data_IF_350564512389
#
_entry.id   IF_350564512389
#
_cell.length_a   1.000
_cell.length_b   1.000
_cell.length_c   1.000
_cell.angle_alpha   90.00
_cell.angle_beta   90.00
_cell.angle_gamma   90.00
#
_symmetry.space_group_name_H-M   'P 1'
#
loop_
_entity.id
_entity.type
_entity.pdbx_description
1 polymer ?
#
# COMPACT_ATOMS: atom_id res chain seq x y z
N UNK A 1 -51.16 67.63 47.74
CA UNK A 1 -53.00 67.53 48.44
C UNK A 1 -53.09 66.77 49.72
N UNK A 2 -52.81 65.50 49.97
CA UNK A 2 -52.57 65.01 51.06
C UNK A 2 -51.94 65.42 52.48
N UNK A 3 -50.76 66.65 52.05
CA UNK A 3 -50.01 66.56 52.84
C UNK A 3 -50.63 68.42 53.75
N UNK A 4 -51.86 69.15 52.91
CA UNK A 4 -52.63 70.10 53.23
C UNK A 4 -53.48 69.70 54.36
N UNK A 5 -54.60 68.57 53.76
CA UNK A 5 -55.25 68.24 54.58
C UNK A 5 -54.63 67.43 56.02
N UNK A 6 -53.65 67.00 55.90
CA UNK A 6 -53.27 66.29 57.13
C UNK A 6 -52.64 67.82 58.26
N UNK A 7 -52.38 68.62 57.75
CA UNK A 7 -52.03 69.69 58.35
C UNK A 7 -52.68 70.54 59.30
N UNK A 8 -54.29 70.25 58.26
CA UNK A 8 -55.71 70.79 59.05
C UNK A 8 -56.37 70.34 59.99
N UNK A 9 -56.38 68.95 59.85
CA UNK A 9 -56.81 68.17 60.90
C UNK A 9 -55.45 67.97 62.18
N UNK A 10 -54.61 68.25 62.10
CA UNK A 10 -53.71 68.57 63.26
C UNK A 10 -53.83 69.70 63.68
N UNK A 11 -54.13 71.12 63.45
CA UNK A 11 -54.17 72.19 63.77
C UNK A 11 -55.61 72.60 64.16
N UNK A 12 -56.30 71.56 63.64
CA UNK A 12 -58.10 71.76 64.07
C UNK A 12 -57.59 71.34 65.67
N UNK A 13 -57.27 69.87 65.98
CA UNK A 13 -56.94 69.38 66.58
C UNK A 13 -56.21 70.31 68.07
N UNK A 14 -55.46 70.57 67.86
CA UNK A 14 -54.30 71.40 68.24
C UNK A 14 -54.87 72.69 68.91
N UNK A 15 -55.55 73.54 68.28
CA UNK A 15 -56.45 74.58 68.62
C UNK A 15 -57.91 74.51 69.37
N UNK A 16 -58.41 72.88 69.33
CA UNK A 16 -59.34 72.67 70.51
C UNK A 16 -58.76 71.90 71.80
N UNK A 17 -57.80 71.33 72.00
CA UNK A 17 -57.45 70.76 72.87
C UNK A 17 -56.73 72.53 73.58
N UNK A 18 -56.02 73.43 72.95
CA UNK A 18 -55.49 74.13 73.88
C UNK A 18 -56.54 75.41 74.74
N UNK A 19 -57.39 75.52 73.99
CA UNK A 19 -58.88 76.13 74.13
C UNK A 19 -59.69 75.92 75.44
N UNK A 20 -59.91 74.23 75.07
CA UNK A 20 -60.35 73.26 75.95
C UNK A 20 -59.88 73.49 77.98
N UNK A 21 -58.18 74.05 77.63
CA UNK A 21 -57.54 73.53 78.86
C UNK A 21 -57.38 75.43 79.14
N UNK A 22 -57.76 76.28 78.84
CA UNK A 22 -57.80 77.87 78.90
C UNK A 22 -58.68 78.36 79.57
N UNK A 23 -60.18 78.39 78.58
CA UNK A 23 -60.95 79.19 78.98
C UNK A 23 -62.16 78.25 78.82
N UNK A 24 -63.05 78.31 80.29
CA UNK A 24 -63.85 77.12 80.89
C UNK A 24 -65.39 77.22 80.48
N UNK A 25 -66.19 78.59 79.94
CA UNK A 25 -67.40 79.47 79.66
C UNK A 25 -68.30 78.66 77.93
N UNK A 26 -67.35 78.55 77.10
CA UNK A 26 -67.71 78.43 75.52
C UNK A 26 -67.53 77.20 75.13
N UNK A 27 -68.16 75.97 75.97
CA UNK A 27 -67.17 74.76 75.25
C UNK A 27 -67.91 74.04 73.90
N UNK A 28 -69.36 74.73 73.61
CA UNK A 28 -70.55 73.75 72.71
C UNK A 28 -69.85 74.27 71.14
N UNK A 29 -69.32 75.77 70.99
CA UNK A 29 -69.73 76.64 69.89
C UNK A 29 -68.33 76.13 69.06
N UNK A 30 -67.24 75.88 70.07
CA UNK A 30 -65.29 75.62 69.50
C UNK A 30 -65.51 74.26 69.29
N UNK A 31 -66.37 73.75 69.32
CA UNK A 31 -66.74 72.06 69.34
C UNK A 31 -66.99 71.33 67.80
N UNK A 32 -68.05 72.32 67.33
CA UNK A 32 -68.56 72.82 66.14
C UNK A 32 -67.41 72.48 65.19
N UNK A 33 -66.75 74.08 65.30
CA UNK A 33 -65.70 74.56 64.11
C UNK A 33 -64.83 73.60 63.87
N UNK A 34 -64.88 73.04 64.91
CA UNK A 34 -63.17 72.00 65.18
C UNK A 34 -63.70 70.89 64.13
N UNK A 35 -64.64 70.30 64.44
CA UNK A 35 -65.72 69.40 63.50
C UNK A 35 -65.43 69.07 62.18
N UNK A 36 -66.23 70.52 61.81
CA UNK A 36 -66.02 70.94 60.39
C UNK A 36 -64.70 70.97 59.68
N UNK A 37 -63.42 71.68 60.66
CA UNK A 37 -61.93 71.27 60.06
C UNK A 37 -61.64 70.27 59.97
N UNK A 38 -62.09 68.84 60.68
CA UNK A 38 -61.63 67.79 60.48
C UNK A 38 -62.40 67.14 59.40
N UNK A 39 -63.75 67.51 59.17
CA UNK A 39 -63.82 66.64 58.20
C UNK A 39 -63.64 67.31 56.68
N UNK A 40 -63.68 68.40 56.51
CA UNK A 40 -62.81 68.98 55.04
C UNK A 40 -61.12 68.46 55.04
N UNK A 41 -60.84 68.25 56.22
CA UNK A 41 -59.49 67.46 55.98
C UNK A 41 -59.14 65.98 55.49
N UNK A 42 -60.47 65.30 56.25
CA UNK A 42 -60.53 64.25 55.89
C UNK A 42 -61.15 63.92 53.97
N UNK A 43 -61.93 64.73 54.16
CA UNK A 43 -62.68 64.78 52.16
C UNK A 43 -61.40 65.05 51.46
N UNK A 44 -60.22 65.90 51.61
CA UNK A 44 -59.01 66.40 51.05
C UNK A 44 -58.02 65.29 50.89
N UNK A 45 -58.60 64.20 52.09
CA UNK A 45 -57.02 63.05 52.48
C UNK A 45 -57.84 61.71 51.04
N UNK A 46 -59.28 61.87 51.27
CA UNK A 46 -60.23 60.68 50.41
C UNK A 46 -60.37 60.71 48.79
N UNK A 47 -59.95 62.01 48.68
CA UNK A 47 -60.26 62.37 46.97
C UNK A 47 -59.79 61.36 46.26
N UNK A 48 -58.50 61.15 46.64
CA UNK A 48 -57.74 59.71 45.52
C UNK A 48 -58.47 58.74 45.56
N UNK A 49 -59.21 57.90 46.54
CA UNK A 49 -59.70 57.18 46.81
C UNK A 49 -61.33 57.04 46.49
N UNK A 50 -61.62 57.98 45.90
CA UNK A 50 -63.34 57.50 45.07
C UNK A 50 -63.11 57.80 43.61
N UNK A 51 -62.11 57.19 43.11
CA UNK A 51 -62.53 57.11 41.58
C UNK A 51 -62.87 55.75 41.47
N UNK A 52 -62.64 54.82 42.23
CA UNK A 52 -63.43 53.15 42.16
C UNK A 52 -65.13 53.57 42.95
N UNK A 53 -65.80 54.06 42.50
CA UNK A 53 -67.63 53.74 42.88
C UNK A 53 -67.69 52.40 41.60
N UNK A 54 -67.27 51.24 42.54
CA UNK A 54 -68.26 50.45 41.46
C UNK A 54 -70.19 50.34 41.83
N UNK A 55 -70.33 50.43 40.61
CA UNK A 55 -71.81 50.53 40.09
C UNK A 55 -72.16 48.55 40.02
N UNK A 56 -73.03 48.09 40.62
CA UNK A 56 -73.53 46.78 40.40
C UNK A 56 -74.56 47.08 39.64
N UNK A 57 -73.91 46.09 38.36
CA UNK A 57 -74.28 45.56 37.16
C UNK A 57 -74.02 45.80 35.59
N UNK A 58 -72.56 46.74 36.20
CA UNK A 58 -72.05 46.87 34.12
C UNK A 58 -70.49 46.92 34.47
N UNK A 59 -69.94 46.83 35.67
CA UNK A 59 -68.25 46.44 35.76
C UNK A 59 -67.82 45.05 35.35
N UNK A 60 -68.69 44.27 35.54
CA UNK A 60 -67.88 42.75 34.56
C UNK A 60 -67.82 42.44 33.21
N UNK A 61 -68.50 43.42 32.92
CA UNK A 61 -68.47 43.85 31.39
C UNK A 61 -67.30 44.32 30.54
N UNK A 62 -66.52 45.37 31.75
CA UNK A 62 -65.16 46.58 31.45
C UNK A 62 -63.95 45.84 31.73
N UNK A 63 -64.13 44.79 33.08
CA UNK A 63 -62.69 43.87 33.62
C UNK A 63 -63.07 42.65 32.45
N UNK A 64 -64.10 42.03 32.34
CA UNK A 64 -63.70 40.86 31.06
C UNK A 64 -63.26 41.20 29.73
N UNK A 65 -63.88 42.43 29.26
CA UNK A 65 -63.42 43.25 27.89
C UNK A 65 -62.36 43.59 27.86
N UNK A 66 -61.84 44.02 28.90
CA UNK A 66 -60.17 44.46 29.06
C UNK A 66 -58.79 43.21 29.39
N UNK A 67 -59.89 41.78 29.90
CA UNK A 67 -58.71 40.69 30.07
C UNK A 67 -59.03 40.58 28.52
N UNK A 68 -60.19 40.02 28.01
CA UNK A 68 -60.41 39.78 26.65
C UNK A 68 -59.57 40.44 25.55
N UNK A 69 -59.61 42.03 25.62
CA UNK A 69 -58.86 42.76 25.20
C UNK A 69 -57.09 42.38 24.96
N UNK A 70 -56.62 42.18 26.04
CA UNK A 70 -55.16 41.96 26.84
C UNK A 70 -54.95 40.69 26.46
N UNK A 71 -56.36 39.55 25.97
CA UNK A 71 -55.75 38.05 25.53
C UNK A 71 -55.60 38.17 24.40
N UNK A 72 -56.44 38.84 23.45
CA UNK A 72 -56.38 39.38 21.78
C UNK A 72 -55.28 40.16 21.59
N UNK A 73 -54.31 40.93 22.46
CA UNK A 73 -53.36 41.48 22.03
C UNK A 73 -52.42 40.12 22.59
N UNK A 74 -51.99 39.47 23.64
CA UNK A 74 -51.53 38.30 23.61
C UNK A 74 -51.48 37.10 22.21
N UNK A 75 -52.44 36.81 21.79
CA UNK A 75 -52.93 36.10 20.80
C UNK A 75 -52.81 36.63 19.55
N UNK A 76 -52.33 37.90 19.18
CA UNK A 76 -52.35 38.65 18.28
C UNK A 76 -50.73 38.85 17.72
N UNK A 77 -50.12 38.98 18.81
CA UNK A 77 -48.38 38.80 19.25
C UNK A 77 -47.68 37.51 19.09
N UNK A 78 -48.44 36.76 19.68
CA UNK A 78 -48.32 34.89 19.39
C UNK A 78 -48.27 35.14 17.79
N UNK A 79 -49.20 34.93 17.17
CA UNK A 79 -49.66 34.98 15.87
C UNK A 79 -48.79 35.85 15.10
N UNK A 80 -48.53 36.75 15.24
CA UNK A 80 -47.20 37.85 14.46
C UNK A 80 -45.93 37.38 15.01
N UNK A 81 -45.51 36.66 15.88
CA UNK A 81 -44.02 36.04 16.33
C UNK A 81 -44.09 34.77 15.49
N UNK A 82 -45.58 33.77 15.77
CA UNK A 82 -45.34 32.78 14.79
C UNK A 82 -45.28 32.87 13.33
N UNK A 83 -45.99 33.80 12.57
CA UNK A 83 -46.12 34.39 11.39
C UNK A 83 -44.21 34.79 10.65
N UNK A 84 -44.12 35.18 11.81
CA UNK A 84 -42.13 36.11 11.64
C UNK A 84 -41.65 34.88 11.62
N UNK A 85 -41.85 33.95 12.59
CA UNK A 85 -40.64 32.50 12.77
C UNK A 85 -41.24 31.69 11.77
N UNK A 86 -42.35 31.68 10.61
CA UNK A 86 -42.72 30.59 9.79
C UNK A 86 -41.68 30.81 8.81
N UNK A 87 -41.50 31.99 8.08
CA UNK A 87 -39.94 31.85 6.96
C UNK A 87 -38.42 31.19 7.88
N UNK A 88 -38.53 31.35 9.20
CA UNK A 88 -37.58 30.47 9.62
C UNK A 88 -37.50 29.21 9.56
N UNK A 89 -38.91 28.36 10.08
CA UNK A 89 -39.29 26.96 10.05
C UNK A 89 -39.17 26.63 8.53
N UNK A 90 -39.15 27.42 7.39
CA UNK A 90 -39.29 26.92 6.45
C UNK A 90 -37.60 26.69 5.91
N UNK A 91 -36.96 27.61 5.94
CA UNK A 91 -35.68 28.05 5.71
C UNK A 91 -34.80 26.51 6.61
N UNK A 92 -35.46 26.28 7.78
CA UNK A 92 -34.59 24.81 8.29
C UNK A 92 -35.02 23.88 7.76
N UNK A 93 -36.45 23.41 7.29
CA UNK A 93 -36.83 22.84 6.73
C UNK A 93 -36.34 22.40 5.33
N UNK A 94 -36.20 23.33 4.74
CA UNK A 94 -35.56 23.41 3.14
C UNK A 94 -33.88 23.29 3.43
N UNK A 95 -33.21 23.28 4.42
CA UNK A 95 -32.01 23.24 4.38
C UNK A 95 -31.77 22.00 4.94
N UNK A 96 -32.78 21.36 5.92
CA UNK A 96 -32.78 19.85 6.50
C UNK A 96 -33.22 18.67 4.91
N UNK A 97 -33.94 19.16 4.31
CA UNK A 97 -34.20 18.66 2.76
C UNK A 97 -32.72 18.72 1.82
N UNK A 98 -32.27 19.73 1.91
CA UNK A 98 -30.99 20.24 1.17
C UNK A 98 -29.56 18.80 1.51
N UNK A 99 -29.69 19.05 3.32
CA UNK A 99 -28.78 18.19 3.87
C UNK A 99 -29.25 16.42 3.98
N UNK A 100 -30.06 16.32 3.89
CA UNK A 100 -30.47 14.84 3.54
C UNK A 100 -29.91 14.64 2.44
N UNK A 101 -30.66 15.29 1.23
CA UNK A 101 -30.26 14.80 -0.36
C UNK A 101 -28.35 15.04 -0.38
N UNK A 102 -27.77 15.77 0.27
CA UNK A 102 -26.46 15.49 0.25
C UNK A 102 -26.03 14.77 0.62
N UNK A 103 -26.28 14.14 1.75
CA UNK A 103 -26.17 12.68 2.77
C UNK A 103 -26.19 11.47 1.67
N UNK A 104 -27.86 11.37 1.30
CA UNK A 104 -28.00 10.91 0.04
C UNK A 104 -26.93 10.41 -0.78
N UNK A 105 -26.53 12.20 -1.83
CA UNK A 105 -25.24 11.50 -2.36
C UNK A 105 -24.26 11.02 -2.20
N UNK A 106 -23.78 11.44 -1.07
CA UNK A 106 -22.79 10.97 -0.32
C UNK A 106 -22.57 9.49 -0.72
N UNK A 107 -23.16 9.27 0.57
CA UNK A 107 -23.52 8.00 0.60
C UNK A 107 -23.69 6.85 -0.78
N UNK A 108 -23.93 7.64 -1.65
CA UNK A 108 -24.54 7.03 -3.10
C UNK A 108 -22.76 7.05 -3.93
N UNK A 109 -22.25 8.49 -3.52
CA UNK A 109 -20.79 8.34 -4.03
C UNK A 109 -19.68 7.64 -3.21
N UNK A 110 -20.40 7.31 -1.98
CA UNK A 110 -19.22 6.45 -0.98
C UNK A 110 -19.32 5.08 -1.78
N UNK A 111 -20.57 4.75 -1.52
CA UNK A 111 -20.64 2.92 -2.05
C UNK A 111 -20.39 2.64 -3.65
N UNK A 112 -20.15 3.42 -4.80
CA UNK A 112 -19.37 3.73 -5.97
C UNK A 112 -18.24 3.91 -5.99
N UNK A 113 -17.55 4.29 -5.15
CA UNK A 113 -16.31 4.50 -4.86
C UNK A 113 -15.58 3.17 -4.17
N UNK A 114 -16.20 2.53 -3.65
CA UNK A 114 -16.07 1.21 -2.79
C UNK A 114 -15.80 0.27 -3.30
N UNK A 115 -17.32 -0.02 -4.71
CA UNK A 115 -17.69 -0.65 -5.82
C UNK A 115 -16.02 -0.73 -6.74
N UNK A 116 -15.70 0.62 -6.89
CA UNK A 116 -14.43 0.85 -7.73
C UNK A 116 -13.43 0.49 -7.54
N UNK A 117 -12.78 0.46 -6.32
CA UNK A 117 -11.78 0.26 -5.25
C UNK A 117 -11.87 -1.17 -5.30
N UNK A 118 -13.01 -2.03 -4.84
CA UNK A 118 -12.77 -3.39 -5.32
C UNK A 118 -12.44 -4.08 -6.56
N UNK A 119 -12.92 -3.48 -7.50
CA UNK A 119 -12.61 -3.99 -9.29
C UNK A 119 -10.89 -3.31 -9.36
N UNK A 120 -10.72 -2.27 -8.66
CA UNK A 120 -9.21 -2.00 -8.89
C UNK A 120 -8.51 -2.98 -8.31
N UNK A 121 -8.69 -3.03 -6.92
CA UNK A 121 -8.01 -4.38 -6.00
C UNK A 121 -7.75 -5.71 -6.61
N UNK A 122 -9.09 -6.24 -7.43
CA UNK A 122 -9.18 -7.53 -8.26
C UNK A 122 -8.14 -7.33 -9.69
N UNK A 123 -8.22 -5.86 -10.46
CA UNK A 123 -7.37 -5.85 -11.58
C UNK A 123 -6.21 -5.97 -11.05
N UNK A 124 -5.61 -5.12 -9.71
CA UNK A 124 -4.26 -5.36 -9.57
C UNK A 124 -3.93 -6.75 -9.58
N UNK A 125 -4.56 -7.64 -8.31
CA UNK A 125 -4.04 -8.76 -8.09
C UNK A 125 -3.88 -9.89 -9.45
N UNK A 126 -5.09 -9.97 -10.30
CA UNK A 126 -4.71 -10.54 -11.75
C UNK A 126 -3.30 -9.97 -12.25
N UNK A 127 -3.54 -8.60 -12.62
CA UNK A 127 -1.96 -8.01 -13.20
C UNK A 127 -0.62 -8.56 -13.05
N UNK A 128 -0.97 -8.44 -11.32
CA UNK A 128 0.63 -8.99 -10.52
C UNK A 128 0.53 -10.81 -10.79
N UNK A 129 -0.51 -11.54 -10.50
CA UNK A 129 -0.77 -12.84 -10.71
C UNK A 129 0.09 -12.98 -12.91
N UNK A 130 -0.16 -12.74 -13.72
CA UNK A 130 -0.19 -12.44 -14.75
C UNK A 130 1.10 -12.09 -15.32
N UNK A 131 1.74 -10.88 -14.63
CA UNK A 131 3.21 -10.63 -14.54
C UNK A 131 4.21 -11.82 -14.17
N UNK A 132 3.97 -12.73 -12.69
CA UNK A 132 4.66 -13.42 -12.34
C UNK A 132 4.61 -14.38 -13.61
N UNK A 133 3.47 -15.02 -13.91
CA UNK A 133 3.58 -15.84 -14.63
C UNK A 133 4.15 -15.68 -15.88
N UNK A 134 4.14 -14.34 -16.76
CA UNK A 134 4.93 -14.16 -17.66
C UNK A 134 6.82 -13.82 -17.77
N UNK A 135 6.63 -13.63 -16.30
CA UNK A 135 8.27 -13.41 -15.86
C UNK A 135 8.75 -14.85 -16.56
N UNK A 136 7.88 -15.97 -15.47
CA UNK A 136 8.33 -17.54 -15.64
C UNK A 136 8.52 -18.06 -16.90
N UNK A 137 7.38 -17.58 -17.96
CA UNK A 137 7.73 -17.85 -19.16
C UNK A 137 8.69 -17.17 -19.97
N UNK A 138 9.01 -16.24 -19.64
CA UNK A 138 10.12 -15.79 -20.56
C UNK A 138 11.63 -16.18 -20.08
N UNK A 139 11.94 -16.62 -18.79
CA UNK A 139 12.81 -16.91 -18.15
C UNK A 139 12.80 -18.32 -18.76
N UNK A 140 12.01 -19.01 -19.12
CA UNK A 140 12.02 -20.30 -19.38
C UNK A 140 12.31 -21.02 -20.79
N UNK A 141 11.67 -19.72 -21.99
CA UNK A 141 12.22 -19.46 -23.25
C UNK A 141 13.50 -18.83 -23.50
N UNK A 142 14.19 -18.23 -22.44
CA UNK A 142 15.01 -17.27 -22.79
C UNK A 142 16.30 -18.52 -22.65
N UNK A 143 15.79 -19.19 -21.37
CA UNK A 143 17.06 -20.13 -20.96
C UNK A 143 17.16 -21.54 -21.99
N UNK A 144 15.77 -21.70 -22.75
CA UNK A 144 15.78 -22.71 -23.60
C UNK A 144 16.79 -22.13 -24.74
N UNK A 145 16.34 -21.07 -25.59
CA UNK A 145 17.29 -20.54 -26.33
C UNK A 145 18.33 -20.23 -26.19
N UNK A 146 19.31 -19.58 -25.27
CA UNK A 146 20.33 -19.67 -24.75
C UNK A 146 21.35 -21.21 -24.91
N UNK A 147 20.37 -22.53 -24.25
CA UNK A 147 21.33 -23.82 -24.11
C UNK A 147 21.28 -24.03 -25.81
N UNK A 148 20.22 -23.62 -26.63
CA UNK A 148 20.69 -23.82 -27.95
C UNK A 148 21.50 -23.44 -28.83
N UNK A 149 22.01 -22.23 -27.79
CA UNK A 149 23.12 -21.30 -28.54
C UNK A 149 23.98 -21.39 -28.11
N UNK A 150 24.53 -22.34 -27.60
CA UNK A 150 25.69 -22.85 -26.90
C UNK A 150 26.24 -22.56 -25.84
N UNK A 151 24.69 -21.61 -24.80
CA UNK A 151 25.06 -21.68 -23.30
C UNK A 151 24.89 -22.46 -22.44
N UNK A 152 26.30 -23.11 -21.73
CA UNK A 152 26.00 -24.53 -20.86
C UNK A 152 25.57 -24.09 -19.47
N UNK A 153 25.42 -22.65 -18.70
CA UNK A 153 25.07 -22.39 -17.72
C UNK A 153 22.96 -22.60 -17.71
N UNK A 154 22.57 -22.15 -18.92
CA UNK A 154 21.37 -22.19 -19.08
C UNK A 154 20.92 -23.91 -19.46
N UNK A 155 22.01 -25.12 -20.15
CA UNK A 155 22.21 -25.95 -20.52
C UNK A 155 21.33 -27.00 -18.96
N UNK A 156 22.56 -26.78 -17.68
CA UNK A 156 22.32 -27.24 -16.90
C UNK A 156 21.58 -26.91 -15.77
N UNK A 157 20.58 -25.00 -15.94
CA UNK A 157 19.48 -25.12 -15.68
C UNK A 157 17.92 -25.95 -15.77
N UNK A 158 18.15 -26.35 -17.42
CA UNK A 158 16.95 -26.80 -18.00
C UNK A 158 17.24 -28.41 -17.13
N UNK A 159 18.10 -29.02 -17.03
CA UNK A 159 18.67 -30.12 -16.29
C UNK A 159 17.90 -29.96 -14.82
N UNK A 160 18.47 -28.85 -14.12
CA UNK A 160 17.62 -28.88 -12.72
C UNK A 160 16.17 -28.33 -12.87
N UNK A 161 15.30 -28.16 -13.65
CA UNK A 161 13.95 -27.51 -13.76
C UNK A 161 13.58 -28.89 -14.06
N UNK A 162 14.44 -30.18 -14.93
CA UNK A 162 13.71 -31.18 -15.52
C UNK A 162 14.39 -32.10 -14.30
N UNK A 163 14.52 -32.32 -13.17
CA UNK A 163 14.53 -32.44 -12.24
C UNK A 163 13.81 -32.42 -10.86
N UNK A 164 13.39 -31.49 -11.12
CA UNK A 164 12.67 -30.19 -9.80
C UNK A 164 11.03 -31.01 -10.39
N UNK A 165 10.29 -32.29 -9.68
CA UNK A 165 9.01 -32.29 -10.51
C UNK A 165 7.83 -31.47 -9.80
N UNK A 166 8.52 -30.11 -8.87
CA UNK A 166 7.51 -29.06 -8.48
C UNK A 166 7.59 -27.62 -9.20
N UNK A 167 8.35 -27.75 -10.46
CA UNK A 167 8.83 -26.78 -10.95
C UNK A 167 7.53 -26.46 -12.66
N UNK A 168 7.34 -25.28 -12.38
CA UNK A 168 5.76 -24.96 -13.89
C UNK A 168 6.24 -25.97 -14.97
N UNK A 169 7.50 -25.93 -15.28
CA UNK A 169 7.71 -26.38 -16.54
C UNK A 169 8.62 -27.84 -16.68
N UNK A 170 8.75 -28.49 -15.12
CA UNK A 170 9.06 -29.63 -15.45
C UNK A 170 9.62 -30.39 -16.63
N UNK A 171 8.31 -30.89 -16.65
CA UNK A 171 8.22 -31.75 -18.25
C UNK A 171 8.94 -31.26 -19.49
N UNK A 172 8.61 -29.55 -19.73
CA UNK A 172 8.92 -29.33 -20.67
C UNK A 172 10.45 -29.07 -20.80
N UNK A 173 10.81 -28.56 -19.64
CA UNK A 173 12.26 -28.33 -19.49
C UNK A 173 13.50 -29.75 -19.48
N UNK A 174 12.61 -30.80 -19.34
CA UNK A 174 12.88 -32.40 -19.63
C UNK A 174 12.89 -32.51 -21.19
N UNK A 175 12.32 -32.13 -21.76
CA UNK A 175 11.92 -31.99 -23.37
C UNK A 175 12.80 -31.23 -23.94
N UNK A 176 13.07 -30.21 -23.25
CA UNK A 176 14.40 -29.32 -23.96
C UNK A 176 15.84 -29.86 -23.50
N UNK A 177 16.12 -30.12 -22.50
CA UNK A 177 16.68 -30.45 -22.40
C UNK A 177 17.31 -31.66 -22.89
N UNK A 178 16.56 -32.75 -22.89
CA UNK A 178 17.06 -33.83 -23.64
C UNK A 178 17.10 -33.82 -25.60
N UNK A 179 16.25 -32.83 -25.74
CA UNK A 179 16.48 -32.13 -27.36
C UNK A 179 17.83 -31.93 -27.28
N UNK A 180 18.01 -30.61 -26.49
CA UNK A 180 19.42 -30.10 -26.95
C UNK A 180 21.04 -31.43 -26.51
N UNK A 181 20.88 -32.51 -25.39
CA UNK A 181 21.87 -33.55 -25.30
C UNK A 181 21.94 -34.41 -26.35
N UNK A 182 20.97 -34.83 -26.86
CA UNK A 182 20.36 -35.65 -27.95
C UNK A 182 21.39 -35.14 -29.52
N UNK A 183 20.98 -33.95 -29.67
CA UNK A 183 21.42 -32.96 -30.56
C UNK A 183 23.12 -32.69 -30.61
N UNK A 184 23.87 -33.46 -29.64
CA UNK A 184 25.30 -32.79 -29.05
C UNK A 184 25.35 -33.83 -29.48
N UNK A 185 24.93 -35.38 -29.17
CA UNK A 185 25.41 -36.65 -29.02
C UNK A 185 25.32 -37.72 -30.52
N UNK A 186 25.14 -36.60 -31.41
CA UNK A 186 25.32 -37.12 -32.76
C UNK A 186 26.83 -37.88 -33.13
N UNK A 187 26.58 -38.90 -34.48
CA UNK A 187 27.54 -40.11 -33.86
C UNK A 187 28.65 -39.63 -34.89
N UNK A 188 28.57 -38.54 -35.41
CA UNK A 188 29.20 -37.56 -36.42
C UNK A 188 30.02 -36.28 -35.62
N UNK A 189 30.98 -36.10 -35.40
CA UNK A 189 31.50 -34.43 -35.46
C UNK A 189 32.33 -33.90 -36.28
N UNK A 190 32.19 -32.33 -36.39
CA UNK A 190 32.74 -32.16 -37.17
C UNK A 190 34.13 -31.75 -36.87
N UNK A 191 35.14 -32.07 -37.76
CA UNK A 191 36.55 -32.28 -36.95
C UNK A 191 37.67 -32.06 -38.16
N UNK A 192 38.75 -31.53 -38.13
CA UNK A 192 39.89 -31.80 -39.19
C UNK A 192 39.83 -29.60 -39.28
N UNK A 193 39.36 -28.95 -37.93
CA UNK A 193 39.55 -28.09 -37.72
C UNK A 193 41.00 -27.68 -37.75
N UNK A 194 41.60 -26.19 -38.58
CA UNK A 194 42.68 -26.17 -38.99
C UNK A 194 42.89 -24.71 -37.71
N UNK A 195 43.45 -24.48 -36.82
CA UNK A 195 43.79 -23.36 -36.38
C UNK A 195 44.95 -22.59 -37.15
N UNK A 196 44.42 -21.34 -37.55
CA UNK A 196 45.01 -20.38 -38.17
C UNK A 196 46.63 -19.31 -37.49
N UNK A 197 47.23 -20.08 -37.01
CA UNK A 197 48.68 -19.88 -36.89
C UNK A 197 49.46 -18.57 -37.84
N UNK A 198 49.64 -17.70 -36.75
CA UNK A 198 50.05 -16.52 -37.53
C UNK A 198 51.64 -16.86 -38.84
N UNK A 199 51.79 -16.61 -39.82
CA UNK A 199 52.87 -16.66 -40.79
C UNK A 199 54.18 -16.93 -40.18
N UNK A 200 55.13 -17.71 -39.67
CA UNK A 200 56.41 -18.02 -39.69
C UNK A 200 55.97 -18.39 -38.20
N UNK A 201 55.10 -18.42 -36.93
CA UNK A 201 54.94 -19.42 -35.84
C UNK A 201 54.89 -20.15 -35.70
N UNK A 202 55.88 -21.44 -34.83
CA UNK A 202 56.03 -22.59 -34.87
C UNK A 202 55.01 -23.51 -33.73
N UNK A 203 54.11 -23.24 -33.72
CA UNK A 203 53.11 -23.93 -32.77
C UNK A 203 53.24 -25.57 -32.14
N UNK A 204 54.12 -26.14 -32.82
CA UNK A 204 54.48 -27.15 -32.46
C UNK A 204 55.81 -27.28 -30.97
N UNK A 205 55.95 -25.96 -30.63
CA UNK A 205 57.22 -25.48 -29.97
C UNK A 205 56.43 -24.98 -28.22
N UNK A 206 54.72 -24.51 -28.48
CA UNK A 206 54.06 -24.58 -27.14
C UNK A 206 53.63 -25.35 -26.48
N UNK A 207 54.29 -25.00 -25.06
CA UNK A 207 53.65 -26.08 -23.80
C UNK A 207 52.16 -26.40 -23.90
N UNK A 208 51.78 -27.12 -23.25
CA UNK A 208 50.62 -27.48 -22.93
C UNK A 208 50.14 -26.40 -21.98
N UNK A 209 50.23 -26.07 -21.33
CA UNK A 209 50.31 -25.05 -20.55
C UNK A 209 50.30 -23.54 -21.18
N UNK A 210 50.66 -23.30 -21.73
CA UNK A 210 50.68 -21.89 -23.08
C UNK A 210 49.23 -22.23 -24.14
N UNK A 211 48.67 -23.49 -24.58
CA UNK A 211 48.05 -23.73 -25.33
C UNK A 211 46.89 -23.62 -24.71
N UNK A 212 46.57 -23.97 -23.45
CA UNK A 212 45.51 -24.25 -22.29
C UNK A 212 45.29 -22.69 -22.22
N UNK A 213 46.69 -21.93 -22.00
CA UNK A 213 45.96 -19.98 -22.01
C UNK A 213 45.65 -19.56 -22.68
N UNK A 214 46.02 -19.90 -23.84
CA UNK A 214 45.00 -19.60 -25.63
C UNK A 214 43.37 -19.85 -25.54
N UNK A 215 43.53 -21.05 -25.32
CA UNK A 215 42.20 -21.85 -24.96
C UNK A 215 41.12 -20.85 -24.32
N UNK A 216 41.77 -20.75 -23.16
CA UNK A 216 40.56 -19.38 -22.31
C UNK A 216 40.53 -18.50 -22.41
N UNK A 217 41.39 -17.92 -23.16
CA UNK A 217 41.36 -16.58 -23.96
C UNK A 217 40.87 -16.38 -25.29
N UNK A 218 40.21 -17.85 -26.04
CA UNK A 218 40.09 -18.06 -27.15
C UNK A 218 38.44 -18.03 -27.56
N UNK A 219 38.21 -16.53 -29.28
CA UNK A 219 37.14 -16.99 -29.01
C UNK A 219 35.77 -18.55 -29.08
N UNK A 220 34.67 -18.22 -28.51
CA UNK A 220 33.70 -19.49 -28.58
C UNK A 220 34.05 -20.43 -29.60
N UNK A 221 33.91 -20.02 -31.19
CA UNK A 221 34.11 -20.46 -32.29
C UNK A 221 35.33 -21.49 -32.43
N UNK A 222 36.24 -20.79 -32.12
CA UNK A 222 37.75 -20.92 -31.68
C UNK A 222 38.35 -22.51 -31.06
N UNK A 223 37.49 -22.46 -29.72
CA UNK A 223 37.91 -23.72 -28.88
C UNK A 223 38.14 -25.22 -29.39
N UNK A 224 36.90 -25.23 -30.34
CA UNK A 224 37.27 -26.84 -30.68
C UNK A 224 38.43 -26.90 -31.58
N UNK A 225 38.91 -26.03 -32.42
CA UNK A 225 39.74 -26.06 -32.54
C UNK A 225 41.26 -26.28 -32.19
N UNK A 226 41.22 -25.45 -31.18
CA UNK A 226 42.14 -25.81 -30.13
C UNK A 226 42.94 -27.06 -29.41
N UNK A 227 41.27 -27.61 -29.14
CA UNK A 227 41.21 -28.57 -28.30
C UNK A 227 41.55 -30.10 -29.41
N UNK A 228 41.10 -30.13 -30.43
CA UNK A 228 41.56 -30.94 -31.62
C UNK A 228 43.05 -30.54 -31.79
N UNK A 229 43.28 -29.73 -32.03
CA UNK A 229 45.20 -29.35 -32.12
C UNK A 229 46.16 -30.14 -30.38
N UNK A 230 45.33 -29.70 -29.85
CA UNK A 230 46.03 -30.20 -28.41
C UNK A 230 45.40 -31.27 -28.03
N UNK A 231 44.96 -31.95 -28.74
CA UNK A 231 44.28 -33.33 -28.28
C UNK A 231 45.61 -34.16 -29.47
N UNK A 232 45.82 -34.29 -30.74
CA UNK A 232 46.52 -34.59 -31.51
C UNK A 232 48.13 -34.53 -31.37
N UNK A 233 48.29 -33.77 -30.64
CA UNK A 233 49.59 -33.70 -29.59
C UNK A 233 50.16 -34.75 -29.17
N UNK A 234 51.19 -35.66 -29.68
CA UNK A 234 51.64 -36.79 -29.24
C UNK A 234 52.85 -36.68 -28.22
N UNK A 235 53.55 -35.37 -28.03
CA UNK A 235 54.65 -35.30 -27.42
C UNK A 235 53.84 -34.50 -25.97
N UNK A 236 52.54 -34.83 -25.80
CA UNK A 236 52.23 -34.45 -24.67
C UNK A 236 52.12 -35.45 -23.97
N UNK A 237 51.89 -36.20 -22.28
CA UNK A 237 51.29 -37.15 -21.56
C UNK A 237 50.25 -37.49 -22.09
N UNK A 238 49.50 -38.41 -22.26
CA UNK A 238 48.25 -38.84 -22.49
C UNK A 238 47.25 -38.49 -21.16
N UNK A 239 48.07 -38.46 -19.99
CA UNK A 239 47.37 -37.90 -18.73
C UNK A 239 46.98 -37.00 -18.74
N UNK A 240 47.96 -35.39 -19.02
CA UNK A 240 47.92 -34.09 -18.94
C UNK A 240 46.87 -33.84 -20.29
N UNK A 241 46.83 -34.45 -20.96
CA UNK A 241 45.69 -34.03 -22.19
C UNK A 241 44.55 -34.43 -21.53
N UNK A 242 44.44 -35.73 -21.43
CA UNK A 242 43.10 -36.12 -20.72
C UNK A 242 42.79 -35.26 -19.54
N UNK A 243 43.57 -34.42 -18.87
CA UNK A 243 43.47 -33.35 -17.33
C UNK A 243 42.76 -32.23 -17.51
N UNK A 244 43.66 -31.61 -18.76
CA UNK A 244 42.95 -30.79 -19.54
C UNK A 244 41.79 -30.91 -19.86
N UNK A 245 41.41 -31.59 -20.79
CA UNK A 245 39.79 -31.68 -21.10
C UNK A 245 38.80 -32.07 -20.15
N UNK A 246 39.02 -32.58 -19.16
CA UNK A 246 37.99 -32.68 -18.02
C UNK A 246 37.98 -31.28 -17.19
N UNK A 247 38.69 -30.39 -16.99
CA UNK A 247 39.44 -28.76 -16.65
C UNK A 247 37.80 -28.67 -17.84
N UNK A 248 38.24 -28.46 -19.01
CA UNK A 248 37.43 -27.93 -20.37
C UNK A 248 35.86 -28.62 -19.67
N UNK A 249 35.88 -29.65 -19.97
CA UNK A 249 34.06 -30.17 -19.10
C UNK A 249 33.69 -29.11 -17.99
N UNK A 250 34.52 -29.15 -17.14
CA UNK A 250 34.11 -29.05 -15.85
C UNK A 250 33.93 -27.48 -15.52
N UNK A 251 34.86 -26.77 -16.71
CA UNK A 251 34.73 -25.04 -16.23
C UNK A 251 34.49 -24.35 -17.07
N UNK A 252 34.21 -24.52 -18.48
CA UNK A 252 34.00 -24.02 -20.09
C UNK A 252 32.88 -23.52 -19.95
N UNK A 253 32.43 -22.43 -20.40
CA UNK A 253 30.69 -21.86 -20.39
C UNK A 253 30.05 -22.28 -21.83
N UNK A 254 30.82 -22.78 -22.86
CA UNK A 254 30.36 -23.30 -24.19
C UNK A 254 30.15 -24.50 -24.30
N UNK A 255 29.08 -24.94 -24.44
CA UNK A 255 28.46 -26.63 -24.40
C UNK A 255 29.03 -26.86 -25.60
N UNK A 256 29.48 -26.50 -26.46
CA UNK A 256 30.41 -27.18 -27.73
C UNK A 256 31.28 -27.48 -27.19
N UNK A 257 31.98 -26.60 -26.67
CA UNK A 257 33.35 -26.93 -25.91
C UNK A 257 33.17 -28.01 -25.14
N UNK A 258 32.62 -27.90 -24.57
CA UNK A 258 32.13 -28.73 -23.21
C UNK A 258 32.07 -30.28 -23.84
N UNK A 259 31.19 -30.59 -25.69
CA UNK A 259 31.30 -31.92 -26.38
C UNK A 259 32.71 -31.81 -26.90
N UNK A 260 33.07 -31.02 -27.27
CA UNK A 260 34.14 -31.57 -27.90
C UNK A 260 35.15 -31.88 -27.04
N UNK A 261 35.36 -31.60 -26.11
CA UNK A 261 36.37 -31.98 -24.65
C UNK A 261 36.03 -33.40 -24.60
N UNK A 262 34.92 -33.59 -23.81
CA UNK A 262 34.04 -35.24 -23.85
C UNK A 262 34.06 -36.47 -24.79
N UNK A 263 33.83 -35.61 -25.98
CA UNK A 263 34.20 -36.74 -27.31
C UNK A 263 35.90 -37.07 -26.97
N UNK A 264 36.83 -36.06 -27.52
CA UNK A 264 38.10 -36.25 -27.26
C UNK A 264 39.04 -37.14 -25.95
N UNK A 265 37.99 -36.90 -25.00
CA UNK A 265 37.77 -37.82 -23.81
C UNK A 265 37.59 -38.97 -23.78
N UNK A 266 35.92 -39.23 -24.14
CA UNK A 266 35.97 -40.85 -24.00
C UNK A 266 36.06 -41.39 -25.48
N UNK A 267 36.91 -40.98 -26.89
CA UNK A 267 38.07 -41.65 -27.41
C UNK A 267 39.43 -42.09 -26.56
N UNK A 268 39.54 -41.37 -26.08
CA UNK A 268 41.03 -41.46 -25.28
C UNK A 268 41.40 -42.46 -24.16
N UNK A 269 39.73 -42.61 -23.51
CA UNK A 269 39.54 -43.63 -22.39
C UNK A 269 38.77 -44.40 -23.09
N UNK A 270 38.51 -44.70 -24.25
CA UNK A 270 38.11 -45.91 -25.23
C UNK A 270 36.39 -46.24 -24.64
N UNK A 271 35.56 -44.86 -23.70
CA UNK A 271 34.75 -45.19 -23.34
C UNK A 271 33.35 -44.89 -24.18
N UNK A 272 31.89 -46.03 -24.04
CA UNK A 272 31.41 -45.50 -24.98
C UNK A 272 30.19 -44.79 -24.66
N UNK A 273 30.32 -43.98 -23.92
CA UNK A 273 29.47 -42.68 -23.45
C UNK A 273 29.28 -41.38 -23.81
N UNK A 274 27.74 -41.11 -23.55
CA UNK A 274 27.31 -39.40 -24.54
C UNK A 274 28.72 -38.48 -23.42
N UNK A 275 29.16 -37.44 -24.91
CA UNK A 275 30.59 -36.82 -24.14
C UNK A 275 29.87 -35.69 -23.42
N UNK A 276 28.19 -35.42 -23.18
CA UNK A 276 28.16 -34.27 -22.27
C UNK A 276 27.17 -35.37 -20.72
N UNK A 277 27.91 -36.17 -20.65
CA UNK A 277 27.75 -36.64 -19.22
C UNK A 277 29.10 -36.87 -18.35
N UNK A 278 29.16 -35.47 -18.00
CA UNK A 278 30.34 -34.37 -17.57
C UNK A 278 30.19 -35.03 -15.97
N UNK A 279 29.23 -35.19 -15.51
CA UNK A 279 29.09 -35.80 -14.17
C UNK A 279 29.48 -37.24 -13.82
N UNK A 280 29.39 -37.99 -14.53
CA UNK A 280 29.96 -39.54 -15.01
C UNK A 280 31.30 -39.72 -15.26
N UNK A 281 31.94 -38.57 -16.24
CA UNK A 281 33.17 -38.70 -16.70
C UNK A 281 34.10 -38.20 -15.58
N UNK A 282 33.55 -37.03 -15.16
CA UNK A 282 34.48 -36.98 -13.68
C UNK A 282 34.56 -37.35 -12.37
N UNK A 283 33.75 -38.43 -12.18
CA UNK A 283 33.56 -38.80 -10.74
C UNK A 283 34.49 -40.29 -11.63
N UNK A 284 34.04 -41.05 -12.74
CA UNK A 284 35.20 -42.05 -13.30
C UNK A 284 36.50 -41.66 -13.74
N UNK A 285 36.93 -40.68 -14.23
CA UNK A 285 38.47 -39.54 -14.24
C UNK A 285 38.72 -39.79 -12.98
N UNK A 286 38.40 -39.05 -11.84
CA UNK A 286 38.66 -39.15 -10.53
C UNK A 286 39.24 -40.61 -9.57
N UNK A 287 38.61 -41.52 -10.11
CA UNK A 287 38.61 -43.36 -10.19
C UNK A 287 39.86 -43.69 -10.49
N UNK A 288 40.07 -43.25 -11.97
CA UNK A 288 41.01 -44.09 -13.05
C UNK A 288 42.00 -43.54 -13.46
N UNK A 289 42.41 -41.97 -13.17
CA UNK A 289 43.30 -41.38 -13.84
C UNK A 289 44.49 -41.91 -13.61
N UNK A 290 44.89 -42.63 -12.22
CA UNK A 290 46.30 -42.92 -12.55
C UNK A 290 46.68 -44.24 -13.62
N UNK A 291 45.70 -44.35 -13.74
CA UNK A 291 45.94 -45.66 -14.62
C UNK A 291 46.63 -45.32 -15.81
N UNK A 292 46.33 -43.96 -15.89
CA UNK A 292 46.96 -43.43 -16.99
C UNK A 292 48.65 -42.63 -16.90
N UNK A 293 49.34 -42.92 -15.58
CA UNK A 293 50.52 -42.23 -15.41
C UNK A 293 51.41 -43.41 -15.76
N UNK A 294 52.47 -43.29 -17.20
CA UNK A 294 53.16 -43.81 -17.72
C UNK A 294 53.98 -44.67 -16.78
N UNK A 295 54.59 -45.44 -16.41
CA UNK A 295 55.66 -46.19 -15.59
C UNK A 295 56.61 -45.23 -16.65
N UNK A 296 57.27 -44.14 -16.07
CA UNK A 296 58.88 -43.65 -16.30
C UNK A 296 59.18 -45.12 -16.96
N UNK A 297 60.42 -45.08 -18.13
CA UNK A 297 61.06 -46.36 -18.34
C UNK A 297 62.13 -46.07 -17.11
N UNK A 298 62.33 -47.33 -16.38
CA UNK A 298 63.48 -47.84 -15.66
C UNK A 298 64.23 -47.66 -16.15
N UNK A 299 64.74 -46.34 -15.34
CA UNK A 299 66.57 -46.32 -16.19
C UNK A 299 67.17 -47.43 -14.92
N UNK A 300 67.64 -48.50 -15.61
CA UNK A 300 67.66 -49.74 -15.15
C UNK A 300 68.78 -50.61 -16.00
N UNK A 301 70.13 -50.05 -15.77
CA UNK A 301 71.28 -51.37 -16.61
C UNK A 301 71.61 -50.97 -18.06
N UNK A 302 71.88 -49.62 -18.24
CA UNK A 302 73.33 -49.69 -19.10
C UNK A 302 74.38 -50.24 -18.32
N UNK A 303 74.95 -51.38 -17.83
CA UNK A 303 75.90 -51.56 -17.30
C UNK A 303 76.33 -53.64 -17.95
N UNK A 304 76.66 -54.08 -18.93
CA UNK A 304 77.83 -54.28 -19.06
C UNK A 304 78.60 -54.31 -19.88
N UNK A 305 79.53 -54.42 -20.05
CA UNK A 305 81.22 -54.04 -20.85
C UNK A 305 81.24 -56.14 -21.66
#
# INVERSE_FOLDING_TARGET
MKLIGILLVLNGIAISAGWVMTYGTHKASVITLCSIAVFAGLALILQDRITELTVKGVGSIKAAAKQAESDADAVADLKSRVESQSATVDLVAQEASKAKRLSEEVANKNERAEKKLETLDKAITRATSSLSDLELVTDYTMTVVAAQNDDRKAFDKLKTWSEDKNHPFHERAQQAWTSVFESHNKPYSVGGFKVSWVDGFDSSKLSLRDLANQYKNAPAQLKPALLEYIWNRNDFPKIERLDFLMEVMETDGSLNAVEYAGRYFTSGTSQKIKPLAVDYLSKWWKEHRDEFKEEKPNQSVQATK
#
